data_IF_917233940218
#
_entry.id   IF_917233940218
#
_cell.length_a   1.000
_cell.length_b   1.000
_cell.length_c   1.000
_cell.angle_alpha   90.00
_cell.angle_beta   90.00
_cell.angle_gamma   90.00
#
_symmetry.space_group_name_H-M   'P 1'
#
loop_
_entity.id
_entity.type
_entity.pdbx_description
1 polymer ?
#
# COMPACT_ATOMS: atom_id res chain seq x y z
N UNK A 1 1.39 14.70 -7.67
CA UNK A 1 1.69 15.52 -6.72
C UNK A 1 1.54 15.26 -5.33
N UNK A 2 2.42 14.70 -4.80
CA UNK A 2 2.56 14.67 -3.27
C UNK A 2 1.57 15.49 -2.63
N UNK A 3 0.69 15.48 -1.56
CA UNK A 3 -0.36 16.21 -1.18
C UNK A 3 0.47 16.80 0.14
N UNK A 4 1.84 16.30 0.67
CA UNK A 4 2.45 16.92 1.90
C UNK A 4 4.12 16.81 1.81
N UNK A 5 4.43 17.71 2.59
CA UNK A 5 5.90 17.80 2.56
C UNK A 5 6.88 16.32 2.87
N UNK A 6 6.09 15.40 4.00
CA UNK A 6 6.65 14.21 3.86
C UNK A 6 6.15 12.79 3.28
N UNK A 7 6.90 12.08 2.72
CA UNK A 7 6.27 11.08 2.29
C UNK A 7 5.77 9.65 3.04
N UNK A 8 4.73 10.06 4.04
CA UNK A 8 4.61 9.38 5.31
C UNK A 8 2.82 8.66 4.46
N UNK A 9 2.21 9.43 4.15
CA UNK A 9 0.86 9.19 4.09
C UNK A 9 0.56 8.83 2.11
N UNK A 10 0.04 7.63 1.71
CA UNK A 10 -0.15 6.92 0.61
C UNK A 10 -1.76 6.61 0.28
N UNK A 11 -2.27 6.58 -0.78
CA UNK A 11 -3.27 5.63 -0.91
C UNK A 11 -3.38 4.55 -1.80
N UNK A 12 -4.06 3.38 -1.30
CA UNK A 12 -3.70 2.37 -2.38
C UNK A 12 -5.58 1.89 -2.08
N UNK A 13 -5.69 1.77 -3.51
CA UNK A 13 -7.57 0.97 -3.91
C UNK A 13 -7.15 -0.70 -4.18
N UNK A 14 -8.10 -1.18 -3.24
CA UNK A 14 -8.15 -2.51 -3.05
C UNK A 14 -9.72 -2.84 -3.61
N UNK A 15 -10.10 -3.69 -4.65
CA UNK A 15 -10.95 -4.77 -4.78
C UNK A 15 -11.21 -5.86 -3.50
N UNK A 16 -12.61 -5.86 -3.23
CA UNK A 16 -12.63 -6.85 -2.10
C UNK A 16 -14.18 -7.94 -3.33
N UNK A 17 -13.70 -9.31 -3.11
CA UNK A 17 -14.85 -9.82 -3.49
C UNK A 17 -15.13 -10.92 -2.46
N UNK A 18 -16.05 -10.43 -1.93
CA UNK A 18 -16.73 -11.41 -0.54
C UNK A 18 -15.51 -11.14 0.64
N UNK A 19 -14.59 -10.78 0.73
CA UNK A 19 -13.60 -10.30 2.13
C UNK A 19 -13.93 -9.03 2.73
N UNK A 20 -13.89 -9.26 4.10
CA UNK A 20 -14.47 -7.87 4.71
C UNK A 20 -12.77 -7.62 5.58
N UNK A 21 -12.14 -8.25 5.98
CA UNK A 21 -10.88 -8.35 6.38
C UNK A 21 -9.41 -8.79 5.45
N UNK A 22 -8.24 -8.32 6.39
CA UNK A 22 -7.24 -8.45 5.05
C UNK A 22 -6.89 -10.20 5.85
N UNK A 23 -7.43 -11.03 4.99
CA UNK A 23 -6.96 -12.24 5.02
C UNK A 23 -5.53 -12.90 6.01
N UNK A 24 -5.39 -13.56 6.61
CA UNK A 24 -3.89 -13.83 7.19
C UNK A 24 -2.57 -14.31 5.66
N UNK A 25 -3.10 -14.70 4.77
CA UNK A 25 -2.39 -14.72 3.78
C UNK A 25 -2.64 -13.31 2.60
N UNK A 26 -3.18 -12.81 2.84
CA UNK A 26 -2.79 -11.38 1.80
C UNK A 26 -2.35 -10.31 2.48
N UNK A 27 -2.26 -10.70 4.02
CA UNK A 27 -1.11 -9.80 4.33
C UNK A 27 0.17 -9.07 3.41
N UNK A 28 0.45 -10.54 3.20
CA UNK A 28 1.40 -10.10 1.73
C UNK A 28 1.52 -9.00 0.88
N UNK A 29 0.20 -9.37 0.17
CA UNK A 29 -0.17 -7.99 -1.41
C UNK A 29 -0.32 -6.83 -0.68
N UNK A 30 -0.38 -6.75 1.14
CA UNK A 30 -0.70 -5.18 1.89
C UNK A 30 1.26 -4.50 1.96
N UNK A 31 1.45 -5.31 2.06
CA UNK A 31 3.61 -4.98 2.23
C UNK A 31 3.80 -5.00 0.62
N UNK A 32 3.67 -6.14 -0.05
CA UNK A 32 3.94 -5.64 -1.29
C UNK A 32 3.36 -4.66 -1.71
N UNK A 33 2.44 -4.19 -2.21
CA UNK A 33 1.99 -3.06 -2.69
C UNK A 33 2.57 -1.56 -1.81
N UNK A 34 3.02 -1.40 -0.60
CA UNK A 34 3.69 -0.41 0.07
C UNK A 34 5.12 -0.54 0.13
N UNK A 35 5.54 -1.52 -0.41
CA UNK A 35 7.48 -1.73 -0.85
C UNK A 35 7.47 -1.18 -2.09
N UNK A 36 6.51 -1.39 -3.18
CA UNK A 36 6.99 -0.85 -4.46
C UNK A 36 6.05 0.58 -4.90
N UNK A 37 5.59 1.35 -3.31
CA UNK A 37 5.19 2.76 -3.36
C UNK A 37 6.41 3.15 -3.30
N UNK A 38 7.12 2.81 -2.05
CA UNK A 38 8.17 3.05 -1.40
C UNK A 38 9.39 2.89 -2.19
N UNK A 39 9.45 1.82 -3.30
CA UNK A 39 10.41 2.17 -4.36
C UNK A 39 10.38 2.88 -5.48
N UNK A 40 9.17 3.30 -6.02
CA UNK A 40 8.62 4.75 -6.50
C UNK A 40 9.48 5.93 -5.98
N UNK A 41 9.04 5.78 -4.91
CA UNK A 41 9.52 7.06 -4.20
C UNK A 41 11.28 7.34 -3.62
N UNK A 42 11.92 6.23 -4.28
CA UNK A 42 13.57 6.03 -4.10
C UNK A 42 14.15 5.47 -2.46
N UNK A 43 13.05 5.52 -1.40
CA UNK A 43 13.14 5.39 0.16
C UNK A 43 12.80 3.91 0.39
N UNK A 44 13.48 3.06 -0.71
CA UNK A 44 13.60 1.99 -0.67
C UNK A 44 14.70 1.16 0.02
#
# INVERSE_FOLDING_TARGET
>A
KPLQDRPTVFFEIIQRKGSLSFGKGNFKALFVSIEKEQEKRGTL
#
